data_IF_940998997792
#
_entry.id   IF_940998997792
#
_cell.length_a   1.000
_cell.length_b   1.000
_cell.length_c   1.000
_cell.angle_alpha   90.00
_cell.angle_beta   90.00
_cell.angle_gamma   90.00
#
_symmetry.space_group_name_H-M   'P 1'
#
loop_
_entity.id
_entity.type
_entity.pdbx_description
1 polymer ?
#
# COMPACT_ATOMS: atom_id res chain seq x y z
N UNK A 1 21.33 21.04 42.59
CA UNK A 1 20.91 20.62 40.45
C UNK A 1 21.41 19.32 40.38
N UNK A 2 20.79 18.88 39.90
CA UNK A 2 20.95 17.96 38.99
C UNK A 2 20.43 17.80 37.74
N UNK A 3 21.11 17.83 36.97
CA UNK A 3 21.35 17.99 34.98
C UNK A 3 20.33 17.29 34.56
N UNK A 4 18.72 17.71 34.05
CA UNK A 4 18.26 16.93 33.30
C UNK A 4 18.68 16.99 31.91
N UNK A 5 19.16 15.31 31.61
CA UNK A 5 19.47 14.43 30.80
C UNK A 5 18.53 15.41 29.27
N UNK A 6 19.80 15.94 28.58
CA UNK A 6 18.96 16.14 27.22
C UNK A 6 18.53 14.87 26.60
N UNK A 7 17.92 14.78 26.49
CA UNK A 7 17.04 13.90 25.29
C UNK A 7 17.68 13.48 24.23
N UNK A 8 18.40 12.68 24.18
CA UNK A 8 19.38 11.94 23.18
C UNK A 8 18.43 12.05 21.79
N UNK A 9 18.94 12.59 20.78
CA UNK A 9 18.27 12.42 19.39
C UNK A 9 18.38 10.72 19.16
N UNK A 10 16.63 10.79 18.53
CA UNK A 10 16.81 9.35 17.98
C UNK A 10 17.93 8.59 17.09
N UNK A 11 18.31 7.73 17.56
CA UNK A 11 19.36 6.92 16.61
C UNK A 11 19.00 6.07 15.58
N UNK A 12 18.84 6.58 14.57
CA UNK A 12 18.02 6.32 13.42
C UNK A 12 18.88 4.92 12.60
N UNK A 13 18.49 3.78 12.81
CA UNK A 13 19.12 2.59 12.53
C UNK A 13 19.66 2.16 11.20
N UNK A 14 19.23 2.95 9.93
CA UNK A 14 19.31 2.79 8.66
C UNK A 14 20.89 3.05 8.08
N UNK A 15 20.95 2.28 7.29
CA UNK A 15 22.43 2.19 6.68
C UNK A 15 22.17 3.50 5.51
N UNK A 16 22.89 4.47 6.01
CA UNK A 16 22.93 5.82 5.24
C UNK A 16 23.21 5.67 3.92
N UNK A 17 24.30 4.77 3.48
CA UNK A 17 24.35 4.61 2.04
C UNK A 17 23.85 3.67 1.48
N UNK A 18 22.63 2.87 1.66
CA UNK A 18 22.07 1.92 1.05
C UNK A 18 20.89 2.76 0.22
N UNK A 19 20.67 4.16 0.50
CA UNK A 19 20.00 4.50 -0.77
C UNK A 19 20.72 5.67 -1.65
N UNK A 20 21.58 5.71 -1.35
CA UNK A 20 22.94 6.53 -2.21
C UNK A 20 23.01 6.08 -3.47
N UNK A 21 22.59 4.31 -3.60
CA UNK A 21 22.61 4.54 -4.92
C UNK A 21 21.62 4.41 -5.99
N UNK A 22 20.79 4.22 -4.95
CA UNK A 22 19.28 4.64 -5.68
C UNK A 22 19.07 6.17 -6.20
N UNK A 23 19.83 6.80 -5.60
CA UNK A 23 19.24 8.90 -5.58
C UNK A 23 20.86 9.58 -6.35
N UNK A 24 22.03 8.58 -6.38
CA UNK A 24 22.75 9.15 -7.35
C UNK A 24 22.22 9.25 -8.76
N UNK A 25 22.44 10.68 -8.70
CA UNK A 25 21.98 11.45 -10.51
C UNK A 25 20.98 12.04 -10.10
N UNK A 26 19.75 11.37 -9.42
CA UNK A 26 18.40 11.84 -9.35
C UNK A 26 18.27 13.34 -9.04
N UNK A 27 19.29 13.90 -8.54
CA UNK A 27 18.51 15.08 -8.06
C UNK A 27 17.72 15.47 -6.65
N UNK A 28 17.98 14.01 -6.26
CA UNK A 28 17.60 14.26 -4.31
C UNK A 28 18.31 13.58 -3.73
N UNK A 29 18.49 13.91 -2.37
CA UNK A 29 18.75 13.48 -1.01
C UNK A 29 17.97 13.20 0.17
N UNK A 30 18.51 12.11 0.88
CA UNK A 30 18.07 11.94 2.36
C UNK A 30 18.66 12.54 3.32
N UNK A 31 17.85 13.68 3.85
CA UNK A 31 18.17 14.47 4.88
C UNK A 31 17.14 13.62 6.20
N UNK A 32 17.92 13.50 7.26
CA UNK A 32 17.23 13.11 8.42
C UNK A 32 17.47 14.46 9.96
N UNK A 33 15.85 14.51 10.08
CA UNK A 33 15.20 15.45 11.04
C UNK A 33 15.25 14.76 12.14
N UNK A 34 15.49 15.35 13.47
CA UNK A 34 14.90 14.96 14.53
C UNK A 34 13.41 14.81 15.13
N UNK A 35 12.31 15.60 13.94
CA UNK A 35 11.17 15.61 14.32
C UNK A 35 10.87 14.74 13.39
N UNK A 36 10.53 15.05 12.05
CA UNK A 36 10.07 13.61 11.16
C UNK A 36 11.28 12.52 10.62
N UNK A 37 12.01 12.61 11.46
CA UNK A 37 12.95 11.40 10.60
C UNK A 37 13.48 11.95 9.14
N UNK A 38 13.49 10.60 8.47
CA UNK A 38 13.88 10.67 6.83
C UNK A 38 12.92 11.58 6.43
N UNK A 39 13.66 12.20 5.15
CA UNK A 39 12.79 12.94 4.06
C UNK A 39 13.81 13.34 2.92
N UNK A 40 12.78 13.00 2.02
CA UNK A 40 14.04 13.26 0.95
C UNK A 40 13.66 15.11 0.46
N UNK A 41 14.91 15.69 -0.34
CA UNK A 41 15.17 17.01 -0.05
C UNK A 41 15.97 16.98 -1.96
N UNK A 42 15.47 18.14 -3.11
CA UNK A 42 15.78 18.45 -3.81
C UNK A 42 17.31 19.21 -4.05
N UNK A 43 18.04 18.62 -4.68
CA UNK A 43 19.69 18.79 -5.11
C UNK A 43 19.53 19.70 -6.10
N UNK A 44 18.33 19.83 -6.90
CA UNK A 44 18.51 20.43 -8.35
C UNK A 44 17.00 21.18 -8.52
N UNK A 45 16.79 22.36 -9.41
CA UNK A 45 15.47 22.59 -9.31
C UNK A 45 14.81 21.99 -10.00
N UNK A 46 13.81 21.58 -9.98
CA UNK A 46 12.37 20.30 -11.14
C UNK A 46 11.55 21.72 -11.70
N UNK A 47 10.80 21.33 -12.73
CA UNK A 47 10.25 22.30 -14.12
C UNK A 47 8.49 21.56 -12.89
N UNK A 48 7.80 22.30 -13.05
CA UNK A 48 6.36 21.73 -13.11
C UNK A 48 6.02 20.57 -13.79
N UNK A 49 5.36 19.97 -13.67
CA UNK A 49 4.70 18.87 -14.29
C UNK A 49 5.81 17.76 -14.60
N UNK A 50 6.96 18.22 -14.52
CA UNK A 50 8.60 16.97 -14.91
C UNK A 50 7.99 15.87 -13.58
N UNK A 51 8.57 14.88 -14.55
CA UNK A 51 8.95 13.50 -13.81
C UNK A 51 9.95 14.18 -13.11
N UNK A 52 10.00 13.56 -11.43
CA UNK A 52 10.67 13.81 -10.58
C UNK A 52 11.47 12.63 -10.22
N UNK A 53 10.56 11.58 -10.28
CA UNK A 53 11.08 10.23 -9.80
C UNK A 53 9.85 8.95 -10.64
N UNK A 54 10.96 7.77 -10.64
CA UNK A 54 10.01 6.77 -11.65
C UNK A 54 10.98 5.63 -10.76
N UNK A 55 9.78 4.80 -10.22
CA UNK A 55 10.48 3.05 -9.46
C UNK A 55 9.59 2.55 -10.01
N UNK A 56 10.23 1.18 -10.00
CA UNK A 56 9.56 -0.29 -9.98
C UNK A 56 9.44 -0.25 -8.55
N UNK A 57 7.81 -1.36 -8.00
CA UNK A 57 7.91 -1.70 -6.81
C UNK A 57 9.32 -3.00 -6.27
N UNK A 58 9.82 -2.69 -5.25
CA UNK A 58 10.65 -3.61 -4.62
C UNK A 58 9.74 -4.97 -4.37
N UNK A 59 8.41 -4.53 -3.89
CA UNK A 59 7.71 -6.09 -4.09
C UNK A 59 5.87 -5.18 -3.77
N UNK A 60 4.85 -6.18 -4.56
CA UNK A 60 3.37 -6.09 -4.67
C UNK A 60 2.90 -6.81 -4.51
N UNK A 61 1.78 -6.78 -4.11
CA UNK A 61 0.38 -7.77 -3.95
C UNK A 61 -0.69 -7.22 -4.50
N UNK A 62 -1.46 -7.92 -5.15
CA UNK A 62 -3.26 -7.91 -5.02
C UNK A 62 -3.64 -7.63 -3.65
N UNK A 63 -4.55 -7.06 -3.23
CA UNK A 63 -5.37 -6.83 -2.15
C UNK A 63 -6.02 -8.80 -2.08
N UNK A 64 -6.09 -8.90 -0.62
CA UNK A 64 -6.53 -10.33 -0.64
C UNK A 64 -8.22 -10.15 -0.87
N UNK A 65 -9.13 -9.01 -1.30
CA UNK A 65 -10.43 -9.53 -2.03
C UNK A 65 -10.35 -9.53 -3.01
N UNK A 66 -9.55 -9.13 -3.65
CA UNK A 66 -9.70 -9.16 -5.88
C UNK A 66 -9.06 -10.24 -6.36
N UNK A 67 -8.39 -10.77 -5.26
CA UNK A 67 -7.55 -12.44 -4.88
C UNK A 67 -8.10 -13.20 -4.86
N UNK A 68 -9.15 -13.34 -3.68
CA UNK A 68 -10.03 -14.18 -3.51
C UNK A 68 -11.43 -14.27 -4.07
N UNK A 69 -11.82 -12.98 -5.01
CA UNK A 69 -12.61 -13.29 -6.08
C UNK A 69 -12.17 -13.94 -7.13
N UNK A 70 -10.92 -13.68 -7.63
CA UNK A 70 -10.23 -13.94 -8.83
C UNK A 70 -9.69 -13.42 -9.94
N UNK A 71 -9.89 -12.09 -9.92
CA UNK A 71 -9.62 -11.07 -10.57
C UNK A 71 -8.65 -10.75 -10.92
N UNK A 72 -8.72 -11.09 -12.82
CA UNK A 72 -7.35 -11.39 -13.06
C UNK A 72 -6.39 -10.27 -13.49
N UNK A 73 -5.30 -10.59 -12.56
CA UNK A 73 -4.04 -9.30 -12.95
C UNK A 73 -2.42 -10.11 -13.04
N UNK A 74 -1.45 -9.53 -13.69
CA UNK A 74 -0.48 -9.87 -13.55
C UNK A 74 -0.02 -10.29 -12.11
N UNK A 75 0.00 -11.18 -11.96
CA UNK A 75 0.77 -12.04 -10.74
C UNK A 75 2.24 -11.38 -10.07
N UNK A 76 2.92 -10.46 -11.20
CA UNK A 76 4.07 -10.02 -11.06
C UNK A 76 3.75 -8.20 -10.86
N UNK A 77 3.37 -7.63 -11.76
CA UNK A 77 3.27 -6.57 -12.20
C UNK A 77 1.52 -6.51 -11.55
N UNK A 78 1.02 -6.63 -11.32
CA UNK A 78 -0.36 -6.20 -11.02
C UNK A 78 -1.14 -5.60 -12.45
N UNK A 79 -0.50 -5.32 -13.12
CA UNK A 79 -1.42 -5.25 -14.55
C UNK A 79 -2.96 -5.80 -14.83
N UNK A 80 -3.85 -5.28 -14.92
CA UNK A 80 -4.81 -5.87 -15.23
C UNK A 80 -5.15 -6.86 -16.24
N UNK A 81 -5.57 -7.66 -16.93
CA UNK A 81 -5.54 -9.09 -17.67
C UNK A 81 -6.84 -8.83 -18.17
N UNK A 82 -7.50 -8.43 -17.79
CA UNK A 82 -8.75 -8.10 -18.68
C UNK A 82 -9.13 -6.53 -19.33
N UNK A 83 -9.99 -6.91 -20.47
CA UNK A 83 -10.83 -6.12 -21.59
C UNK A 83 -11.68 -5.48 -21.04
N UNK A 84 -12.08 -4.27 -21.30
CA UNK A 84 -13.12 -3.48 -20.82
C UNK A 84 -14.59 -4.72 -20.83
N UNK A 85 -14.51 -5.46 -21.98
CA UNK A 85 -15.47 -6.50 -21.74
C UNK A 85 -15.58 -7.63 -20.82
N UNK A 86 -14.56 -7.97 -20.16
CA UNK A 86 -14.40 -8.96 -19.42
C UNK A 86 -14.38 -8.44 -18.17
N UNK A 87 -14.18 -7.33 -17.88
CA UNK A 87 -14.25 -6.48 -16.61
C UNK A 87 -16.16 -5.97 -16.54
N UNK A 88 -16.38 -5.68 -17.33
CA UNK A 88 -17.81 -5.20 -17.18
C UNK A 88 -18.65 -6.52 -17.34
N UNK A 89 -18.25 -7.60 -17.57
CA UNK A 89 -18.75 -9.21 -17.52
C UNK A 89 -18.72 -9.53 -16.25
N UNK A 90 -17.75 -9.42 -15.48
CA UNK A 90 -17.28 -9.40 -14.26
C UNK A 90 -18.08 -8.83 -13.25
N UNK A 91 -18.00 -7.57 -13.29
CA UNK A 91 -18.61 -6.58 -12.44
C UNK A 91 -20.26 -6.54 -12.91
N UNK A 92 -20.37 -6.25 -13.53
CA UNK A 92 -22.23 -6.56 -14.13
C UNK A 92 -22.97 -7.68 -13.97
N UNK A 93 -22.03 -8.58 -14.10
CA UNK A 93 -22.70 -10.25 -14.73
C UNK A 93 -23.70 -9.88 -15.97
N UNK A 94 -23.60 -9.38 -17.14
CA UNK A 94 -25.29 -8.84 -17.86
C UNK A 94 -24.46 -8.86 -19.08
N UNK A 95 -24.88 -9.67 -19.72
CA UNK A 95 -24.41 -9.91 -21.01
C UNK A 95 -24.64 -8.78 -22.25
N UNK A 96 -26.02 -8.45 -21.88
CA UNK A 96 -26.58 -7.31 -23.26
C UNK A 96 -25.42 -5.92 -22.66
N UNK A 97 -25.51 -5.78 -21.37
CA UNK A 97 -24.14 -4.56 -21.14
C UNK A 97 -22.64 -4.88 -22.17
N UNK A 98 -22.25 -5.86 -22.48
CA UNK A 98 -21.21 -6.23 -22.83
C UNK A 98 -20.88 -6.31 -24.03
N UNK A 99 -22.25 -6.68 -24.73
CA UNK A 99 -22.49 -6.35 -26.24
C UNK A 99 -22.75 -5.31 -26.61
N UNK A 100 -23.18 -4.17 -25.77
CA UNK A 100 -23.63 -2.68 -26.31
C UNK A 100 -22.81 -1.92 -25.76
N UNK A 101 -21.56 -2.18 -25.31
CA UNK A 101 -20.12 -1.63 -25.01
C UNK A 101 -19.71 -0.70 -26.84
N UNK A 102 -19.47 0.66 -26.27
CA UNK A 102 -19.46 1.18 -27.83
C UNK A 102 -17.83 0.95 -27.90
N UNK A 103 -17.22 0.91 -29.38
CA UNK A 103 -16.19 0.70 -30.10
C UNK A 103 -15.64 -0.15 -29.21
N UNK A 104 -15.46 -1.59 -28.80
CA UNK A 104 -14.52 -2.66 -27.83
C UNK A 104 -13.83 -3.03 -28.56
N UNK A 105 -13.42 -2.92 -29.46
CA UNK A 105 -11.89 -3.57 -30.50
C UNK A 105 -11.15 -2.65 -30.44
N UNK A 106 -11.07 -1.02 -29.17
CA UNK A 106 -10.08 0.06 -29.90
C UNK A 106 -9.18 -0.38 -28.63
N UNK A 107 -9.67 -1.70 -27.46
CA UNK A 107 -8.66 -2.05 -26.70
C UNK A 107 -8.28 -3.44 -27.28
N UNK A 108 -6.85 -3.54 -27.48
CA UNK A 108 -6.23 -5.12 -28.18
C UNK A 108 -6.95 -6.33 -26.90
N UNK A 109 -6.94 -7.36 -27.16
CA UNK A 109 -7.06 -8.49 -25.80
C UNK A 109 -5.26 -8.41 -25.48
N UNK A 110 -4.96 -8.49 -24.24
CA UNK A 110 -3.97 -8.86 -23.87
C UNK A 110 -3.62 -10.34 -23.89
N UNK A 111 -2.75 -11.24 -24.50
CA UNK A 111 -2.71 -12.73 -24.31
C UNK A 111 -2.07 -13.26 -23.25
N UNK A 112 -2.46 -13.18 -21.97
CA UNK A 112 -1.59 -13.46 -20.81
C UNK A 112 -0.85 -14.60 -20.83
N UNK A 113 0.55 -14.39 -20.80
CA UNK A 113 1.40 -15.67 -20.21
C UNK A 113 1.08 -16.52 -19.44
N UNK A 114 0.79 -18.23 -18.70
CA UNK A 114 0.37 -18.85 -18.34
C UNK A 114 1.96 -18.92 -17.35
N UNK A 115 1.53 -19.29 -16.23
CA UNK A 115 2.62 -20.23 -15.42
C UNK A 115 3.26 -21.38 -16.03
N UNK A 116 5.08 -21.44 -16.40
CA UNK A 116 5.51 -22.68 -16.73
C UNK A 116 4.85 -24.23 -16.40
N UNK A 117 4.11 -24.41 -15.60
CA UNK A 117 3.48 -24.79 -15.05
C UNK A 117 1.79 -25.32 -14.61
N UNK A 118 1.24 -24.62 -15.52
CA UNK A 118 0.02 -24.11 -15.93
C UNK A 118 -0.37 -26.33 -15.73
N UNK A 119 -0.36 -26.71 -16.38
CA UNK A 119 -0.86 -28.21 -16.93
C UNK A 119 -0.45 -29.12 -15.31
N UNK A 120 0.30 -28.23 -14.62
CA UNK A 120 0.77 -29.09 -12.78
C UNK A 120 -0.35 -28.52 -12.05
N UNK A 121 -1.27 -27.29 -12.44
CA UNK A 121 -2.50 -26.84 -11.46
C UNK A 121 -1.80 -25.42 -10.98
N UNK A 122 -0.69 -24.66 -11.95
CA UNK A 122 -0.86 -23.71 -11.29
C UNK A 122 -1.57 -22.80 -12.34
N UNK A 123 -2.37 -21.53 -11.43
CA UNK A 123 -3.06 -20.70 -12.17
C UNK A 123 -2.76 -19.17 -12.29
N UNK A 124 -1.57 -19.40 -11.85
CA UNK A 124 -0.97 -17.54 -11.48
C UNK A 124 -0.27 -17.12 -13.69
N UNK A 125 -1.06 -16.04 -13.83
CA UNK A 125 -0.78 -15.30 -15.46
C UNK A 125 -0.27 -14.48 -15.26
N UNK A 126 0.80 -13.86 -16.44
CA UNK A 126 1.56 -12.92 -16.44
C UNK A 126 1.37 -12.18 -17.55
N UNK A 127 1.41 -10.80 -17.76
CA UNK A 127 1.03 -9.97 -19.08
C UNK A 127 2.17 -10.09 -20.16
N UNK A 128 3.37 -10.79 -19.58
CA UNK A 128 4.19 -10.59 -20.81
C UNK A 128 5.15 -12.01 -20.41
N UNK A 129 6.39 -12.85 -21.24
CA UNK A 129 6.71 -13.78 -20.85
C UNK A 129 7.72 -13.24 -19.52
N UNK A 130 8.41 -11.41 -19.79
CA UNK A 130 9.18 -10.60 -18.98
C UNK A 130 8.45 -10.71 -17.48
N UNK A 131 7.12 -10.39 -17.26
CA UNK A 131 6.69 -10.51 -15.81
C UNK A 131 6.85 -11.73 -15.26
N UNK A 132 6.59 -13.57 -16.35
CA UNK A 132 6.55 -14.57 -16.20
C UNK A 132 7.87 -14.73 -15.36
N UNK A 133 9.15 -14.78 -15.97
CA UNK A 133 10.22 -14.57 -15.73
C UNK A 133 10.49 -14.28 -14.62
N UNK A 134 10.88 -12.93 -14.46
CA UNK A 134 10.41 -11.82 -12.97
C UNK A 134 10.25 -12.48 -12.17
N UNK A 135 8.77 -13.00 -12.24
CA UNK A 135 8.51 -13.33 -10.95
C UNK A 135 8.92 -14.97 -10.50
N UNK A 136 9.35 -15.79 -11.52
CA UNK A 136 9.79 -17.16 -11.01
C UNK A 136 11.31 -16.69 -10.62
N UNK A 137 11.63 -15.90 -11.36
CA UNK A 137 13.45 -15.27 -10.61
C UNK A 137 13.10 -14.49 -8.87
N UNK A 138 11.79 -14.02 -8.69
CA UNK A 138 11.43 -13.50 -7.57
C UNK A 138 11.37 -13.92 -6.50
N UNK A 139 10.26 -14.63 -6.59
CA UNK A 139 9.13 -15.13 -5.92
C UNK A 139 8.67 -16.72 -6.33
N UNK A 140 7.80 -16.48 -7.12
CA UNK A 140 6.81 -17.65 -7.81
C UNK A 140 7.37 -18.86 -7.85
N UNK A 141 8.65 -19.56 -8.08
CA UNK A 141 9.79 -20.14 -7.52
C UNK A 141 9.54 -21.13 -6.18
N UNK A 142 9.41 -20.87 -4.95
CA UNK A 142 9.08 -21.09 -3.49
C UNK A 142 7.49 -20.69 -3.77
N UNK A 143 6.79 -20.19 -4.59
CA UNK A 143 5.10 -20.15 -3.89
C UNK A 143 4.28 -20.67 -5.33
N UNK A 144 4.80 -21.13 -6.35
CA UNK A 144 4.34 -22.31 -7.25
C UNK A 144 3.56 -23.05 -6.84
N UNK A 145 2.09 -22.89 -6.90
CA UNK A 145 0.59 -24.11 -6.19
C UNK A 145 1.22 -25.32 -7.38
N UNK A 146 1.91 -25.25 -8.29
CA UNK A 146 2.01 -27.03 -8.95
C UNK A 146 3.33 -27.44 -8.34
N UNK A 147 4.18 -26.54 -7.58
CA UNK A 147 5.16 -27.92 -6.57
C UNK A 147 4.73 -27.27 -5.37
N UNK A 148 3.74 -27.07 -4.51
CA UNK A 148 3.18 -27.36 -3.25
C UNK A 148 2.67 -28.47 -2.85
N UNK A 149 3.11 -29.15 -1.70
CA UNK A 149 2.75 -30.44 -1.30
C UNK A 149 1.60 -30.26 -1.11
N UNK A 150 1.05 -31.16 0.07
CA UNK A 150 -0.60 -31.23 -0.04
C UNK A 150 -0.52 -30.45 1.37
N UNK A 151 0.55 -30.42 2.77
CA UNK A 151 0.45 -29.65 3.84
C UNK A 151 0.58 -28.03 3.43
N UNK A 152 1.70 -28.20 2.60
CA UNK A 152 1.25 -26.22 1.85
C UNK A 152 0.32 -25.67 1.55
N UNK A 153 -0.29 -26.58 0.54
CA UNK A 153 -1.65 -26.19 0.13
C UNK A 153 -2.73 -25.93 0.98
N UNK A 154 -2.89 -26.71 2.03
CA UNK A 154 -3.86 -26.72 3.31
C UNK A 154 -3.42 -25.59 4.33
N UNK A 155 -1.95 -25.10 4.23
CA UNK A 155 -1.38 -23.80 5.00
C UNK A 155 -1.92 -22.81 3.93
N UNK A 156 -1.68 -22.68 3.12
CA UNK A 156 -2.11 -21.39 2.14
C UNK A 156 -3.40 -21.34 2.00
N UNK A 157 -4.27 -22.17 2.18
CA UNK A 157 -5.54 -22.28 2.08
C UNK A 157 -6.18 -21.49 3.55
N UNK A 158 -5.66 -22.20 4.32
CA UNK A 158 -5.64 -21.80 5.86
C UNK A 158 -5.19 -19.95 6.41
N UNK A 159 -4.29 -19.53 5.33
CA UNK A 159 -3.50 -18.24 5.16
C UNK A 159 -4.24 -17.22 4.67
N UNK A 160 -5.25 -17.70 3.38
CA UNK A 160 -5.97 -16.39 2.71
C UNK A 160 -7.08 -17.09 3.59
N UNK A 161 -7.79 -17.53 4.13
CA UNK A 161 -8.95 -17.68 5.27
C UNK A 161 -8.85 -17.07 6.92
N UNK A 162 -7.96 -16.88 7.05
CA UNK A 162 -7.52 -16.35 8.21
C UNK A 162 -7.74 -15.13 8.27
N UNK A 163 -8.49 -15.07 9.85
CA UNK A 163 -8.95 -13.49 10.25
C UNK A 163 -8.13 -12.82 10.70
N UNK A 164 -7.47 -12.33 9.59
CA UNK A 164 -6.61 -10.60 9.77
C UNK A 164 -7.05 -9.50 10.35
N UNK A 165 -8.14 -9.65 10.91
CA UNK A 165 -8.49 -8.54 11.77
C UNK A 165 -8.22 -8.79 13.15
N UNK A 166 -7.49 -7.76 13.82
CA UNK A 166 -6.77 -7.79 15.26
C UNK A 166 -6.72 -6.27 15.77
N UNK A 167 -7.73 -6.29 17.18
CA UNK A 167 -7.86 -4.94 17.74
C UNK A 167 -8.51 -3.82 16.32
N UNK A 168 -9.17 -4.65 15.82
CA UNK A 168 -9.92 -3.98 14.66
C UNK A 168 -9.69 -2.89 13.85
N UNK A 169 -8.21 -3.56 13.11
CA UNK A 169 -7.11 -3.42 12.38
C UNK A 169 -7.51 -4.48 11.34
N UNK A 170 -7.52 -3.94 9.64
CA UNK A 170 -7.51 -5.61 8.90
C UNK A 170 -6.17 -5.57 8.41
N UNK A 171 -5.74 -6.73 8.57
CA UNK A 171 -4.47 -7.10 8.23
C UNK A 171 -4.29 -7.43 7.06
N UNK A 172 -5.08 -8.00 6.24
CA UNK A 172 -5.51 -8.41 5.11
C UNK A 172 -4.47 -8.45 3.83
N UNK A 173 -4.83 -7.32 3.79
CA UNK A 173 -3.52 -6.76 2.49
C UNK A 173 -2.18 -6.76 3.10
N UNK A 174 -1.98 -6.42 4.24
CA UNK A 174 -0.84 -5.95 4.41
C UNK A 174 -0.10 -7.57 4.96
N UNK A 175 -0.87 -8.85 5.35
CA UNK A 175 -0.16 -10.04 5.15
C UNK A 175 -0.49 -10.77 3.86
N UNK A 176 -0.80 -10.75 2.66
CA UNK A 176 -0.62 -11.41 1.62
C UNK A 176 0.87 -10.39 0.89
N UNK A 177 1.07 -9.35 1.31
CA UNK A 177 2.25 -8.48 1.16
C UNK A 177 3.23 -8.89 1.92
N UNK A 178 3.47 -9.53 2.60
CA UNK A 178 4.05 -10.24 4.14
C UNK A 178 4.38 -11.02 3.39
N UNK A 179 3.55 -12.20 3.16
CA UNK A 179 3.60 -13.19 2.86
C UNK A 179 4.81 -13.21 1.22
N UNK A 180 4.57 -12.34 0.38
CA UNK A 180 5.28 -12.04 -1.22
C UNK A 180 6.65 -11.98 -0.65
N UNK A 181 6.87 -10.48 0.72
CA UNK A 181 8.44 -10.52 1.07
C UNK A 181 9.08 -11.52 1.18
N UNK A 182 8.15 -12.26 2.07
CA UNK A 182 9.23 -13.65 2.78
C UNK A 182 9.39 -14.43 2.10
N UNK A 183 7.96 -14.53 1.03
CA UNK A 183 8.23 -15.32 -0.96
C UNK A 183 9.68 -14.88 -1.48
N UNK A 184 9.91 -13.56 -1.27
CA UNK A 184 11.07 -12.91 -2.28
C UNK A 184 12.24 -13.26 -1.30
N UNK A 185 12.26 -12.98 -0.02
CA UNK A 185 13.31 -13.42 1.10
C UNK A 185 13.90 -14.74 0.66
N UNK A 186 13.30 -15.93 0.74
CA UNK A 186 13.39 -17.57 0.70
C UNK A 186 13.65 -17.47 -1.18
N UNK A 187 12.97 -16.88 -1.83
CA UNK A 187 13.34 -17.14 -3.14
C UNK A 187 15.03 -17.05 -3.42
N UNK A 188 15.23 -15.98 -2.95
CA UNK A 188 16.57 -15.02 -3.17
C UNK A 188 17.51 -16.10 -2.17
N UNK A 189 17.31 -16.83 -1.09
CA UNK A 189 18.06 -17.38 -0.41
C UNK A 189 18.32 -19.18 -1.14
N UNK A 190 16.94 -19.64 -1.30
CA UNK A 190 16.72 -21.23 -1.61
C UNK A 190 17.47 -21.54 -3.17
N UNK A 191 16.95 -20.25 -4.57
CA UNK A 191 17.24 -20.02 -5.73
C UNK A 191 18.63 -19.74 -5.98
N UNK A 192 19.26 -18.45 -5.30
CA UNK A 192 19.90 -17.57 -5.38
C UNK A 192 21.08 -17.77 -4.52
N UNK A 193 21.04 -18.36 -3.54
CA UNK A 193 21.87 -18.67 -2.96
C UNK A 193 22.61 -17.31 -1.96
N UNK A 194 21.81 -16.71 -1.71
CA UNK A 194 21.98 -15.08 -0.70
C UNK A 194 21.55 -15.37 0.31
N UNK A 195 22.52 -15.13 1.62
CA UNK A 195 22.19 -15.17 2.48
C UNK A 195 20.85 -14.50 3.39
N UNK A 196 20.10 -15.29 4.30
CA UNK A 196 18.65 -14.20 4.53
C UNK A 196 18.37 -12.92 4.78
N UNK A 197 19.59 -12.51 5.71
CA UNK A 197 20.07 -11.11 6.17
C UNK A 197 20.57 -10.20 4.67
N UNK A 198 20.89 -10.61 3.89
CA UNK A 198 21.41 -9.79 2.55
C UNK A 198 20.13 -9.63 1.84
N UNK A 199 18.88 -10.83 1.71
CA UNK A 199 18.10 -11.17 0.85
C UNK A 199 17.02 -10.91 1.64
N UNK A 200 16.92 -10.32 2.55
CA UNK A 200 15.88 -9.60 3.78
C UNK A 200 16.50 -8.27 3.73
N UNK A 201 17.34 -7.50 3.81
CA UNK A 201 18.55 -6.26 3.76
C UNK A 201 17.20 -5.49 3.36
N UNK A 202 16.62 -4.95 2.05
CA UNK A 202 15.84 -4.32 1.79
C UNK A 202 14.69 -3.94 2.06
N UNK A 203 14.31 -5.20 3.06
CA UNK A 203 12.29 -4.68 3.46
C UNK A 203 13.11 -4.44 4.74
N UNK A 204 14.64 -4.73 5.64
CA UNK A 204 14.70 -3.97 6.63
C UNK A 204 15.22 -2.73 6.64
N UNK A 205 15.31 -1.93 5.62
CA UNK A 205 15.73 -0.24 5.28
C UNK A 205 13.30 0.23 5.50
N UNK A 206 12.93 -0.37 5.42
CA UNK A 206 11.70 0.11 5.97
C UNK A 206 11.68 -0.06 7.22
N UNK A 207 12.16 -0.45 8.16
CA UNK A 207 12.12 -0.96 9.74
C UNK A 207 12.87 0.21 10.46
N UNK A 208 13.43 0.70 9.32
CA UNK A 208 14.95 1.62 10.17
C UNK A 208 14.16 3.34 10.88
N UNK A 209 13.26 3.33 11.28
CA UNK A 209 12.40 4.17 12.39
C UNK A 209 12.77 3.47 13.63
N UNK A 210 13.03 4.10 14.77
CA UNK A 210 13.17 3.30 16.22
C UNK A 210 12.23 2.84 16.73
N UNK A 211 12.43 1.01 16.19
CA UNK A 211 11.66 -0.19 16.60
C UNK A 211 11.70 -0.73 18.06
N UNK A 212 12.42 0.26 18.92
CA UNK A 212 12.69 -0.03 20.27
C UNK A 212 10.90 1.00 20.87
N UNK A 213 10.40 1.70 20.01
CA UNK A 213 9.47 2.36 20.68
C UNK A 213 8.23 2.48 19.56
N UNK A 214 8.08 1.73 18.72
CA UNK A 214 7.53 1.56 17.75
C UNK A 214 6.87 0.32 18.11
N UNK A 215 5.80 1.02 19.32
CA UNK A 215 4.64 -0.11 19.39
C UNK A 215 3.17 -0.24 18.45
N UNK A 216 3.17 -1.32 17.36
CA UNK A 216 2.04 -1.00 16.49
C UNK A 216 0.89 -1.33 17.39
N UNK A 217 0.34 -0.66 17.98
CA UNK A 217 -0.99 0.00 18.95
C UNK A 217 -1.73 1.29 18.73
N UNK A 218 -2.91 0.70 17.63
CA UNK A 218 -4.29 1.55 17.70
C UNK A 218 -4.41 2.27 15.98
N UNK A 219 -5.56 1.31 15.40
CA UNK A 219 -6.33 2.62 14.57
C UNK A 219 -7.37 1.69 14.77
N UNK A 220 -8.40 2.21 15.48
CA UNK A 220 -9.36 2.13 15.98
C UNK A 220 -10.17 3.08 16.65
N UNK A 221 -11.11 3.69 16.13
CA UNK A 221 -12.65 4.55 16.96
C UNK A 221 -13.18 4.61 15.74
N UNK A 222 -14.56 4.14 16.52
CA UNK A 222 -15.72 4.66 15.79
C UNK A 222 -16.42 5.38 16.69
N UNK A 223 -17.13 6.60 16.00
CA UNK A 223 -18.10 7.70 16.53
C UNK A 223 -17.44 8.88 15.95
N UNK A 224 -17.94 9.58 15.19
CA UNK A 224 -17.50 11.12 14.53
C UNK A 224 -18.65 12.02 15.16
N UNK A 225 -18.21 12.74 16.25
CA UNK A 225 -19.44 13.65 16.41
C UNK A 225 -19.45 14.69 15.16
N UNK A 226 -20.36 15.34 14.56
CA UNK A 226 -21.06 16.05 13.30
C UNK A 226 -21.68 16.97 14.90
N UNK A 227 -20.64 17.60 14.93
CA UNK A 227 -21.42 18.87 15.98
C UNK A 227 -20.31 19.86 16.71
N UNK A 228 -20.39 20.92 16.35
CA UNK A 228 -19.81 22.41 16.49
C UNK A 228 -18.67 22.04 18.02
N UNK A 229 -17.32 22.38 17.42
CA UNK A 229 -16.14 23.49 18.41
C UNK A 229 -16.27 23.44 19.95
N UNK A 230 -14.97 22.96 20.54
CA UNK A 230 -14.46 24.11 21.34
C UNK A 230 -13.19 23.45 21.13
N UNK A 231 -12.18 24.94 21.05
CA UNK A 231 -10.45 24.92 21.67
C UNK A 231 -10.03 24.23 23.08
N UNK A 232 -11.08 24.21 23.80
CA UNK A 232 -10.90 23.10 25.50
C UNK A 232 -10.60 21.54 25.03
N UNK A 233 -12.02 20.91 23.83
CA UNK A 233 -12.33 20.45 23.10
C UNK A 233 -10.87 19.55 22.67
N UNK A 234 -10.56 20.17 22.00
CA UNK A 234 -9.16 19.50 20.84
C UNK A 234 -7.77 20.02 22.34
N UNK A 235 -7.62 21.02 22.55
CA UNK A 235 -6.60 20.51 24.07
C UNK A 235 -6.44 19.21 25.16
N UNK A 236 -7.63 19.15 25.01
CA UNK A 236 -8.32 17.99 25.82
C UNK A 236 -7.81 16.78 25.32
N UNK A 237 -8.27 16.79 23.87
CA UNK A 237 -7.40 15.60 22.73
C UNK A 237 -6.66 15.29 23.12
N UNK A 238 -5.57 16.33 22.65
CA UNK A 238 -3.94 16.38 22.39
C UNK A 238 -3.55 15.80 23.99
N UNK A 239 -3.62 16.65 25.15
CA UNK A 239 -3.55 16.33 26.09
C UNK A 239 -3.65 14.86 26.31
N UNK A 240 -4.89 13.95 25.96
CA UNK A 240 -5.48 12.89 26.29
C UNK A 240 -4.61 12.05 25.18
N UNK A 241 -4.34 12.02 24.22
CA UNK A 241 -2.97 12.06 23.24
C UNK A 241 -1.93 11.87 23.96
N UNK A 242 -1.52 12.68 24.27
CA UNK A 242 -0.10 12.33 25.17
C UNK A 242 0.15 11.58 26.05
N UNK A 243 -0.91 11.48 26.61
CA UNK A 243 -1.41 10.32 27.89
C UNK A 243 -1.77 8.87 27.16
N UNK A 244 -2.25 8.84 26.03
CA UNK A 244 -3.13 8.11 24.97
C UNK A 244 -1.90 6.98 24.84
N UNK A 245 -0.91 8.28 24.06
CA UNK A 245 0.61 7.91 23.82
C UNK A 245 1.55 6.76 24.21
N UNK A 246 1.22 6.69 25.85
CA UNK A 246 2.27 6.58 26.97
C UNK A 246 1.53 5.18 27.20
N UNK A 247 -0.12 5.50 27.47
CA UNK A 247 -0.57 4.01 28.04
C UNK A 247 -1.91 3.94 27.15
N UNK A 248 -2.07 3.20 26.23
CA UNK A 248 -3.28 3.53 25.32
C UNK A 248 -4.68 2.61 25.57
N UNK A 249 -4.36 1.63 26.58
CA UNK A 249 -5.66 0.85 27.60
C UNK A 249 -6.29 1.55 28.42
N UNK A 250 -5.95 3.22 28.21
CA UNK A 250 -7.32 4.24 29.36
C UNK A 250 -8.22 4.75 28.25
N UNK A 251 -8.14 4.35 26.68
CA UNK A 251 -9.46 5.03 25.77
C UNK A 251 -10.00 3.82 26.30
N UNK A 252 -11.46 3.97 26.84
CA UNK A 252 -12.41 2.96 26.66
C UNK A 252 -12.80 2.32 25.83
N UNK A 253 -13.15 2.87 24.22
CA UNK A 253 -13.40 2.19 23.34
C UNK A 253 -12.07 0.94 22.51
N UNK A 254 -10.78 1.45 22.91
CA UNK A 254 -9.80 0.39 22.80
C UNK A 254 -10.12 -1.04 24.38
N UNK A 255 -10.32 -0.57 25.36
CA UNK A 255 -10.47 -1.30 26.33
C UNK A 255 -11.40 -2.05 26.35
N UNK A 256 -12.88 -1.55 25.39
CA UNK A 256 -14.05 -2.46 25.01
C UNK A 256 -13.25 -3.28 24.27
N UNK A 257 -12.68 -2.75 22.80
CA UNK A 257 -12.20 -3.44 21.69
C UNK A 257 -11.30 -5.10 22.30
N UNK A 258 -10.21 -4.42 23.03
CA UNK A 258 -9.79 -5.68 23.62
C UNK A 258 -10.49 -6.41 24.52
N UNK A 259 -11.72 -5.67 25.03
CA UNK A 259 -12.55 -6.96 26.04
C UNK A 259 -13.56 -7.70 24.99
N UNK A 260 -13.46 -7.57 23.94
CA UNK A 260 -13.96 -8.23 22.90
C UNK A 260 -13.60 -9.37 21.54
N UNK A 261 -12.28 -9.16 22.05
CA UNK A 261 -11.56 -10.57 21.70
C UNK A 261 -10.71 -11.45 22.35
N UNK A 262 -11.62 -12.67 22.11
CA UNK A 262 -10.82 -14.13 22.69
C UNK A 262 -9.37 -14.32 21.82
N UNK A 263 -9.09 -13.38 21.91
CA UNK A 263 -7.55 -13.79 20.71
C UNK A 263 -6.14 -12.53 21.09
N UNK A 264 -5.43 -12.86 21.58
CA UNK A 264 -4.40 -11.53 22.23
C UNK A 264 -3.27 -11.38 20.95
N UNK A 265 -2.47 -10.55 20.70
CA UNK A 265 -1.79 -10.49 19.94
C UNK A 265 -0.33 -10.93 19.77
N UNK A 266 -0.01 -11.69 21.22
CA UNK A 266 0.90 -12.60 20.78
C UNK A 266 0.60 -14.53 20.39
N UNK A 267 -0.86 -14.53 20.52
CA UNK A 267 -1.54 -15.67 19.67
C UNK A 267 -1.75 -15.21 18.29
N UNK A 268 -2.21 -13.74 18.38
CA UNK A 268 -2.34 -13.91 16.57
C UNK A 268 -0.89 -13.57 15.34
N UNK A 269 0.03 -13.16 16.03
CA UNK A 269 1.34 -13.17 15.69
C UNK A 269 2.19 -14.90 15.52
N UNK A 270 1.80 -15.81 16.51
CA UNK A 270 2.66 -16.83 16.71
C UNK A 270 1.67 -17.50 15.87
N UNK A 271 -0.34 -17.86 15.44
CA UNK A 271 -1.01 -18.94 14.66
C UNK A 271 -0.75 -18.36 12.89
N UNK A 272 -0.30 -16.59 12.97
CA UNK A 272 -0.02 -16.24 11.25
C UNK A 272 1.18 -16.71 11.31
N UNK A 273 2.40 -16.69 11.95
CA UNK A 273 3.82 -17.30 11.32
C UNK A 273 3.64 -18.52 11.45
N UNK A 274 3.46 -19.62 12.16
CA UNK A 274 3.11 -21.20 11.87
C UNK A 274 2.23 -21.50 10.64
N UNK A 275 1.15 -20.27 10.14
CA UNK A 275 1.00 -20.79 8.72
C UNK A 275 2.17 -20.04 7.82
N UNK A 276 2.41 -19.31 8.06
CA UNK A 276 3.30 -18.74 7.00
C UNK A 276 4.42 -19.75 6.84
N UNK A 277 5.62 -20.39 7.84
CA UNK A 277 6.19 -21.21 7.88
C UNK A 277 5.67 -22.39 7.25
N UNK A 278 4.47 -22.96 7.26
CA UNK A 278 3.68 -23.99 7.00
C UNK A 278 3.58 -24.01 5.65
N UNK A 279 2.98 -23.08 4.97
CA UNK A 279 3.41 -22.25 3.07
C UNK A 279 4.55 -22.73 2.65
N UNK A 280 5.58 -22.08 3.21
CA UNK A 280 6.80 -22.27 2.56
C UNK A 280 7.57 -23.33 3.25
N UNK A 281 7.40 -24.21 3.88
CA UNK A 281 7.68 -25.32 4.46
C UNK A 281 9.44 -24.77 4.54
N UNK A 282 9.45 -24.16 5.85
CA UNK A 282 11.07 -23.33 6.19
C UNK A 282 11.42 -24.58 7.01
N UNK A 283 12.97 -24.73 6.87
CA UNK A 283 13.74 -25.25 7.28
C UNK A 283 14.03 -24.98 8.94
N UNK A 284 14.70 -24.82 9.77
CA UNK A 284 15.59 -24.84 11.16
C UNK A 284 16.58 -23.28 10.66
N UNK A 285 17.18 -23.30 9.75
CA UNK A 285 17.26 -21.87 9.41
C UNK A 285 16.82 -21.00 9.18
N UNK A 286 15.76 -21.03 8.08
CA UNK A 286 14.60 -19.96 7.91
C UNK A 286 13.74 -19.56 8.99
N UNK A 287 13.29 -20.99 9.98
CA UNK A 287 12.50 -20.61 10.69
C UNK A 287 13.48 -19.96 12.16
N UNK A 288 14.28 -19.87 12.33
CA UNK A 288 14.88 -18.85 13.35
C UNK A 288 15.19 -17.45 12.67
N UNK A 289 15.23 -17.57 11.44
CA UNK A 289 15.34 -15.66 10.75
C UNK A 289 13.92 -15.27 10.70
N UNK A 290 12.80 -16.09 10.25
CA UNK A 290 11.27 -15.83 10.43
C UNK A 290 11.16 -16.19 11.80
N UNK A 291 11.37 -15.63 12.81
CA UNK A 291 10.04 -15.74 13.92
C UNK A 291 9.48 -14.53 13.97
N UNK A 292 8.53 -14.87 15.33
CA UNK A 292 7.62 -14.36 16.15
C UNK A 292 7.66 -12.72 16.00
N UNK A 293 8.79 -12.19 16.42
CA UNK A 293 9.36 -10.56 16.12
C UNK A 293 9.54 -10.22 15.27
N UNK A 294 10.45 -10.80 14.40
CA UNK A 294 10.70 -10.10 12.69
C UNK A 294 9.19 -10.28 12.48
N UNK A 295 8.23 -11.15 12.08
CA UNK A 295 7.31 -11.27 11.36
C UNK A 295 6.23 -10.13 11.90
N UNK A 296 6.47 -9.81 13.27
CA UNK A 296 5.27 -8.68 13.67
C UNK A 296 5.72 -7.49 13.03
N UNK A 297 7.31 -7.10 13.17
CA UNK A 297 8.00 -6.29 12.65
C UNK A 297 7.57 -5.71 11.09
N UNK A 298 7.96 -6.67 10.10
CA UNK A 298 7.44 -6.65 8.96
C UNK A 298 5.95 -6.40 8.94
N UNK A 299 4.90 -7.00 9.53
CA UNK A 299 3.56 -7.07 9.29
C UNK A 299 3.24 -4.67 9.76
N UNK A 300 3.87 -4.41 10.57
CA UNK A 300 3.93 -3.17 10.66
C UNK A 300 4.51 -2.52 10.11
N UNK A 301 6.02 -2.96 9.43
CA UNK A 301 6.61 -1.59 8.57
C UNK A 301 5.50 -1.72 6.94
N UNK A 302 5.08 -2.92 6.36
CA UNK A 302 4.19 -3.04 5.30
C UNK A 302 3.31 -2.65 5.27
N UNK A 303 2.54 -1.95 6.78
CA UNK A 303 1.16 -1.49 7.37
C UNK A 303 1.54 0.26 6.83
N UNK A 304 2.73 0.85 6.91
CA UNK A 304 3.23 2.01 7.34
C UNK A 304 3.48 2.65 5.81
N UNK A 305 4.27 1.41 5.10
CA UNK A 305 5.06 1.95 3.35
C UNK A 305 4.55 1.24 2.68
N UNK A 306 3.50 0.65 2.74
CA UNK A 306 2.50 0.28 1.38
C UNK A 306 1.92 1.44 1.00
N UNK A 307 1.98 1.42 -0.47
CA UNK A 307 1.56 2.48 -1.03
C UNK A 307 0.74 2.19 -1.91
N UNK A 308 -1.03 2.60 -1.69
CA UNK A 308 -1.92 1.74 -2.44
C UNK A 308 -2.00 2.08 -3.88
N UNK A 309 -1.93 1.47 -4.70
CA UNK A 309 -1.67 0.81 -5.99
C UNK A 309 -3.90 0.29 -6.08
N UNK A 310 -4.18 1.76 -6.72
CA UNK A 310 -5.88 2.03 -7.34
C UNK A 310 -5.66 2.47 -8.81
N UNK A 311 -5.11 1.76 -10.04
CA UNK A 311 -4.88 2.31 -11.16
C UNK A 311 -6.18 2.42 -11.75
N UNK A 312 -6.51 3.36 -13.23
CA UNK A 312 -7.42 3.02 -13.82
C UNK A 312 -7.93 1.91 -14.30
N UNK A 313 -9.50 1.85 -14.51
CA UNK A 313 -9.90 0.35 -14.49
C UNK A 313 -9.86 0.11 -16.41
N UNK A 314 -10.00 -1.01 -16.72
CA UNK A 314 -9.95 -1.20 -18.43
C UNK A 314 -11.00 -0.51 -18.68
N UNK A 315 -12.01 -0.76 -18.38
CA UNK A 315 -13.71 0.08 -18.52
C UNK A 315 -13.31 1.78 -18.68
N UNK A 316 -12.64 2.37 -17.84
CA UNK A 316 -12.19 3.79 -17.59
C UNK A 316 -11.07 4.24 -18.75
N UNK A 317 -10.21 3.22 -18.90
CA UNK A 317 -9.04 3.47 -20.36
C UNK A 317 -10.14 3.84 -21.24
N UNK A 318 -10.79 3.03 -21.65
CA UNK A 318 -11.84 2.48 -22.32
C UNK A 318 -12.35 3.70 -22.87
N UNK A 319 -13.36 4.63 -21.52
CA UNK A 319 -13.89 5.33 -22.32
C UNK A 319 -13.63 6.65 -22.58
N UNK A 320 -12.45 6.83 -21.56
CA UNK A 320 -11.15 7.66 -22.05
C UNK A 320 -10.50 7.95 -23.61
N UNK A 321 -10.27 6.48 -24.16
CA UNK A 321 -10.30 6.23 -25.82
C UNK A 321 -11.02 6.77 -26.54
N UNK A 322 -12.31 6.02 -25.96
CA UNK A 322 -13.99 6.51 -26.87
C UNK A 322 -13.77 7.81 -26.92
N UNK A 323 -13.68 8.98 -25.61
CA UNK A 323 -14.29 10.18 -25.55
C UNK A 323 -13.12 11.06 -27.03
N UNK A 324 -12.14 10.58 -27.55
CA UNK A 324 -11.28 11.13 -28.41
C UNK A 324 -11.89 10.96 -29.90
N UNK A 325 -12.94 9.70 -29.87
CA UNK A 325 -13.24 9.69 -31.54
C UNK A 325 -14.52 10.48 -31.09
N UNK A 326 -15.05 10.76 -32.68
CA UNK A 326 -16.33 12.09 -33.07
C UNK A 326 -17.55 11.24 -32.77
N UNK A 327 -18.81 12.19 -31.65
CA UNK A 327 -19.16 11.63 -31.08
C UNK A 327 -18.95 10.42 -29.59
N UNK A 328 -18.16 10.29 -29.47
CA UNK A 328 -17.53 8.83 -28.63
C UNK A 328 -18.02 9.61 -27.16
N UNK A 329 -18.07 10.86 -26.76
CA UNK A 329 -18.63 11.06 -25.23
C UNK A 329 -20.31 11.04 -25.47
N UNK A 330 -20.75 11.31 -26.20
CA UNK A 330 -22.10 11.27 -27.02
C UNK A 330 -22.91 9.23 -26.32
N UNK A 331 -21.60 8.49 -27.42
CA UNK A 331 -22.26 7.39 -27.41
C UNK A 331 -21.45 6.07 -25.92
N UNK A 332 -20.65 6.42 -25.34
CA UNK A 332 -20.63 6.22 -23.83
C UNK A 332 -21.72 6.42 -22.82
N UNK A 333 -21.94 7.89 -22.95
CA UNK A 333 -23.26 8.61 -21.98
C UNK A 333 -24.17 7.95 -22.22
N UNK A 334 -24.81 7.60 -23.39
CA UNK A 334 -26.00 6.49 -23.51
C UNK A 334 -25.79 5.04 -23.61
N UNK A 335 -24.82 4.94 -23.63
CA UNK A 335 -24.65 3.60 -22.56
C UNK A 335 -24.76 3.10 -21.46
N UNK A 336 -23.79 4.33 -20.64
CA UNK A 336 -24.16 4.59 -19.23
C UNK A 336 -25.24 4.75 -18.41
N UNK A 337 -26.31 5.86 -19.44
CA UNK A 337 -27.84 5.51 -19.25
C UNK A 337 -28.24 4.41 -19.22
N UNK A 338 -28.43 4.05 -20.51
CA UNK A 338 -29.23 2.36 -21.13
C UNK A 338 -28.88 1.05 -19.70
N UNK A 339 -27.51 1.11 -19.23
CA UNK A 339 -27.03 0.28 -18.42
C UNK A 339 -27.31 0.29 -16.95
N UNK A 340 -27.25 1.79 -16.60
CA UNK A 340 -27.82 2.56 -15.23
C UNK A 340 -29.30 2.74 -14.92
N UNK A 341 -29.96 3.26 -15.83
CA UNK A 341 -31.39 3.56 -16.04
C UNK A 341 -32.33 2.44 -16.02
N UNK A 342 -31.92 0.82 -15.99
CA UNK A 342 -32.67 0.10 -16.10
C UNK A 342 -32.73 -0.99 -14.93
N UNK A 343 -31.80 -0.79 -14.01
CA UNK A 343 -31.56 -1.77 -13.65
C UNK A 343 -30.56 -1.33 -12.01
N UNK A 344 -31.21 -1.54 -10.56
CA UNK A 344 -30.61 -1.07 -9.24
C UNK A 344 -29.79 -1.40 -8.77
N UNK A 345 -29.01 -2.26 -9.19
CA UNK A 345 -27.74 -3.16 -8.36
C UNK A 345 -26.25 -3.01 -9.24
N UNK A 346 -25.98 -1.91 -10.25
CA UNK A 346 -24.80 -1.70 -10.81
C UNK A 346 -25.20 -0.22 -10.91
N UNK A 347 -23.32 0.62 -10.02
CA UNK A 347 -23.24 1.88 -10.28
C UNK A 347 -21.76 2.05 -11.32
N UNK A 348 -22.18 3.00 -11.87
CA UNK A 348 -20.58 3.33 -12.79
C UNK A 348 -19.54 3.10 -12.40
N UNK A 349 -19.55 3.60 -10.96
CA UNK A 349 -18.66 4.01 -9.56
C UNK A 349 -17.96 2.00 -9.75
N UNK A 350 -18.79 0.88 -9.72
CA UNK A 350 -17.87 -0.31 -10.12
C UNK A 350 -17.37 -0.69 -11.12
N UNK A 351 -17.37 0.26 -12.56
CA UNK A 351 -17.26 -0.33 -13.51
C UNK A 351 -15.26 0.57 -13.34
N UNK A 352 -15.50 1.44 -12.68
CA UNK A 352 -14.55 2.85 -12.13
C UNK A 352 -13.15 2.36 -11.56
N UNK A 353 -13.32 1.26 -10.60
CA UNK A 353 -13.13 0.06 -10.11
C UNK A 353 -12.09 -0.76 -10.60
N UNK A 354 -10.50 -0.61 -10.26
CA UNK A 354 -9.65 -1.46 -11.14
C UNK A 354 -9.14 -2.21 -10.33
N UNK A 355 -8.32 -3.32 -10.68
CA UNK A 355 -7.66 -4.16 -9.60
C UNK A 355 -6.93 -3.65 -8.51
N UNK A 356 -6.95 -3.15 -7.29
CA UNK A 356 -6.30 -3.06 -6.00
C UNK A 356 -5.45 -4.01 -5.60
N UNK A 357 -4.31 -2.97 -5.14
CA UNK A 357 -3.25 -3.80 -4.89
C UNK A 357 -2.21 -2.60 -3.71
N UNK A 358 -0.65 -3.04 -3.46
CA UNK A 358 -0.25 -2.29 -2.78
C UNK A 358 1.11 -2.88 -3.23
N UNK A 359 2.31 -2.00 -3.36
CA UNK A 359 3.45 -1.71 -3.54
C UNK A 359 4.33 -1.44 -2.56
N UNK A 360 5.29 -1.63 -2.45
CA UNK A 360 6.19 -1.13 -1.41
C UNK A 360 7.68 -0.35 -2.56
N UNK A 361 7.99 0.44 -2.52
CA UNK A 361 9.11 1.48 -2.97
C UNK A 361 10.07 1.66 -1.98
N UNK A 362 11.60 1.50 -2.55
CA UNK A 362 12.44 1.55 -1.72
C UNK A 362 12.47 3.39 -1.59
N UNK A 363 12.51 3.60 -2.16
CA UNK A 363 12.66 5.25 -2.49
C UNK A 363 11.31 6.21 -2.23
N UNK A 364 10.39 5.42 -2.77
CA UNK A 364 8.69 6.03 -2.77
C UNK A 364 8.11 6.17 -1.28
N UNK A 365 8.97 5.26 -0.47
CA UNK A 365 8.79 4.99 1.26
C UNK A 365 9.51 6.40 2.33
N UNK A 366 10.26 7.48 1.14
CA UNK A 366 10.72 8.49 1.72
C UNK A 366 10.01 9.51 1.74
N UNK A 367 9.14 9.60 0.72
CA UNK A 367 8.46 11.14 0.33
C UNK A 367 7.16 11.66 1.88
N UNK A 368 7.78 12.30 2.54
CA UNK A 368 7.22 12.60 3.56
C UNK A 368 5.24 13.46 3.11
N UNK A 369 4.75 13.54 4.21
CA UNK A 369 3.76 14.30 3.82
C UNK A 369 3.51 15.66 3.98
N UNK A 370 2.66 16.36 2.96
CA UNK A 370 2.29 17.31 3.12
C UNK A 370 0.80 18.03 2.65
N UNK A 371 -0.11 18.58 3.22
CA UNK A 371 -1.56 18.60 3.05
C UNK A 371 -1.17 19.80 2.24
N UNK A 372 -0.76 20.58 1.62
CA UNK A 372 -0.25 21.24 0.42
C UNK A 372 1.48 19.99 -0.24
N UNK A 373 1.50 19.61 -1.28
CA UNK A 373 2.54 18.82 -1.31
C UNK A 373 2.62 19.57 -2.62
N UNK A 374 4.03 19.66 -3.22
CA UNK A 374 4.65 19.82 -4.35
C UNK A 374 4.58 18.72 -5.11
N UNK A 375 4.63 17.70 -4.90
CA UNK A 375 4.59 16.13 -5.99
C UNK A 375 3.39 15.49 -5.90
N UNK A 376 3.00 14.86 -6.70
CA UNK A 376 1.90 13.91 -6.56
C UNK A 376 2.44 12.45 -7.36
N UNK A 377 1.40 11.68 -6.78
CA UNK A 377 1.93 10.07 -7.78
C UNK A 377 0.72 9.87 -8.34
N UNK A 378 1.60 9.49 -9.45
CA UNK A 378 0.47 9.38 -10.62
C UNK A 378 0.76 7.86 -10.71
N UNK A 379 -0.07 7.11 -11.40
CA UNK A 379 -0.51 5.67 -12.14
C UNK A 379 0.58 6.18 -13.55
N UNK A 380 1.31 5.04 -13.81
CA UNK A 380 2.06 4.70 -15.57
C UNK A 380 0.51 4.62 -16.36
N UNK A 381 0.84 4.90 -17.74
CA UNK A 381 0.20 4.35 -18.38
C UNK A 381 -0.20 2.60 -18.83
N UNK A 382 0.56 2.23 -18.34
CA UNK A 382 0.40 0.36 -18.60
C UNK A 382 0.09 0.22 -17.46
N UNK A 383 -0.39 0.61 -16.24
CA UNK A 383 -0.78 0.68 -14.84
C UNK A 383 -0.37 -0.70 -14.35
N UNK A 384 1.41 -0.60 -14.14
CA UNK A 384 2.17 -1.38 -13.98
C UNK A 384 2.63 -1.73 -12.17
N UNK A 385 3.49 -2.05 -11.99
CA UNK A 385 3.95 -1.73 -10.48
C UNK A 385 4.89 -0.25 -10.22
N UNK A 386 5.08 0.04 -11.28
CA UNK A 386 5.67 1.50 -11.53
C UNK A 386 5.38 2.50 -10.72
N UNK A 387 5.92 3.10 -10.03
CA UNK A 387 5.39 4.46 -9.28
C UNK A 387 6.26 5.59 -10.29
N UNK A 388 5.49 6.42 -10.19
CA UNK A 388 5.80 7.59 -11.45
C UNK A 388 5.38 8.90 -9.93
N UNK A 389 6.14 9.61 -10.19
CA UNK A 389 5.87 10.98 -8.99
C UNK A 389 6.48 12.48 -9.98
N UNK A 390 5.74 12.80 -10.15
CA UNK A 390 5.86 14.18 -10.62
C UNK A 390 5.75 15.83 -10.25
N UNK A 391 6.22 17.17 -10.70
CA UNK A 391 5.93 17.69 -9.48
C UNK A 391 4.92 18.56 -10.23
N UNK A 392 4.33 18.91 -8.78
CA UNK A 392 2.87 20.09 -9.03
C UNK A 392 2.89 21.00 -9.33
N UNK A 393 4.16 22.38 -9.21
CA UNK A 393 4.65 23.28 -9.09
C UNK A 393 6.38 23.34 -9.69
N UNK A 394 7.02 24.55 -9.95
CA UNK A 394 8.89 24.21 -9.95
C UNK A 394 8.57 24.05 -8.34
N UNK A 395 10.11 23.34 -8.35
CA UNK A 395 10.55 22.97 -6.88
C UNK A 395 11.93 23.65 -6.77
N UNK A 396 12.69 24.06 -5.92
CA UNK A 396 13.85 24.80 -6.13
C UNK A 396 14.95 23.39 -5.03
N UNK A 397 16.12 23.74 -5.79
CA UNK A 397 16.80 22.84 -4.27
C UNK A 397 16.95 23.86 -3.19
N UNK A 398 16.97 22.65 -2.54
CA UNK A 398 16.59 22.58 -0.52
C UNK A 398 15.56 22.47 -0.28
N UNK A 399 14.10 22.17 -1.37
CA UNK A 399 12.93 22.19 -0.77
C UNK A 399 12.64 20.74 -0.60
N UNK A 400 11.88 20.33 0.75
CA UNK A 400 11.51 19.10 1.04
C UNK A 400 10.66 18.88 0.24
N UNK A 401 10.78 17.66 -0.62
CA UNK A 401 9.78 16.51 -1.23
C UNK A 401 8.47 16.03 -0.96
N UNK A 402 7.57 15.95 -1.40
CA UNK A 402 6.38 15.88 0.06
C UNK A 402 5.29 15.51 -1.34
N UNK A 403 4.31 14.25 -0.75
CA UNK A 403 3.58 13.86 -0.84
C UNK A 403 2.37 13.92 -0.76
N UNK A 404 0.82 14.39 -1.14
CA UNK A 404 -0.10 13.60 0.30
C UNK A 404 -0.39 12.09 0.49
N UNK A 405 -0.66 12.12 1.18
CA UNK A 405 -1.24 10.35 2.06
C UNK A 405 -2.53 10.17 1.98
N UNK A 406 -3.40 11.86 2.55
CA UNK A 406 -4.43 11.67 2.86
C UNK A 406 -4.99 12.41 1.15
N UNK A 407 -6.80 11.97 1.44
CA UNK A 407 -7.48 13.30 0.41
C UNK A 407 -6.86 14.86 1.24
N UNK A 408 -6.49 15.68 0.59
CA UNK A 408 -5.93 17.04 0.86
C UNK A 408 -7.20 17.87 0.99
N UNK A 409 -8.10 17.37 0.03
CA UNK A 409 -9.74 18.36 0.05
C UNK A 409 -10.42 17.91 1.67
N UNK A 410 -9.96 17.44 2.34
CA UNK A 410 -11.23 17.04 3.72
C UNK A 410 -10.91 18.38 4.83
N UNK A 411 -11.64 18.85 5.79
CA UNK A 411 -10.83 19.87 6.25
C UNK A 411 -9.77 19.55 7.40
N UNK A 412 -9.44 21.12 7.56
CA UNK A 412 -8.38 20.85 9.04
C UNK A 412 -8.18 19.12 9.88
N UNK A 413 -9.69 19.68 10.86
CA UNK A 413 -9.52 18.71 11.59
C UNK A 413 -9.40 17.32 11.52
N UNK A 414 -10.20 16.85 10.01
CA UNK A 414 -10.45 15.62 9.78
C UNK A 414 -9.15 15.18 9.23
N UNK A 415 -8.28 15.94 8.45
CA UNK A 415 -7.01 15.58 7.59
C UNK A 415 -5.68 15.56 9.08
N UNK A 416 -6.06 16.46 9.93
CA UNK A 416 -5.23 15.89 11.58
C UNK A 416 -5.74 14.57 12.10
N UNK A 417 -7.07 14.29 12.04
CA UNK A 417 -7.50 13.52 12.87
C UNK A 417 -7.03 11.88 11.81
N UNK A 418 -6.69 12.00 10.59
CA UNK A 418 -6.49 10.71 9.68
C UNK A 418 -5.21 10.47 10.08
N UNK A 419 -4.43 11.76 9.67
CA UNK A 419 -2.82 11.45 10.11
C UNK A 419 -2.40 11.41 11.13
N UNK A 420 -2.84 11.51 12.68
CA UNK A 420 -2.86 10.81 14.12
C UNK A 420 -3.29 9.64 13.68
N UNK A 421 -4.43 9.24 13.44
CA UNK A 421 -5.11 7.77 13.46
C UNK A 421 -3.76 6.90 12.52
N UNK A 422 -3.43 7.34 11.05
CA UNK A 422 -3.13 5.91 10.45
C UNK A 422 -1.09 6.24 10.18
N UNK A 423 -0.87 7.41 10.55
CA UNK A 423 0.66 7.87 10.25
C UNK A 423 1.07 8.10 11.49
N UNK A 424 0.42 8.22 12.96
CA UNK A 424 1.07 8.79 14.38
C UNK A 424 1.50 9.85 14.06
N UNK A 425 1.33 11.08 13.58
CA UNK A 425 2.07 12.30 13.62
C UNK A 425 0.73 13.33 13.70
N UNK A 426 1.33 14.70 13.82
CA UNK A 426 0.48 15.94 13.74
C UNK A 426 1.45 16.48 12.52
N UNK A 427 0.19 17.01 11.68
CA UNK A 427 0.67 17.78 10.72
C UNK A 427 1.00 18.98 10.42
N UNK A 428 2.16 19.47 10.27
CA UNK A 428 2.78 21.07 10.30
C UNK A 428 3.18 21.64 9.02
N UNK A 429 2.71 21.32 8.02
CA UNK A 429 2.93 21.92 6.60
C UNK A 429 2.00 23.53 6.41
N UNK A 430 2.92 23.75 5.78
CA UNK A 430 2.58 25.30 5.99
C UNK A 430 0.85 25.52 5.85
N UNK A 431 0.12 25.07 5.22
CA UNK A 431 -1.37 25.19 5.20
C UNK A 431 -2.02 24.89 6.60
N UNK A 432 -1.74 23.71 6.98
CA UNK A 432 -1.95 23.21 8.40
C UNK A 432 -1.65 24.50 9.55
N UNK A 433 -0.30 24.26 9.61
CA UNK A 433 -0.33 25.86 10.54
C UNK A 433 -0.91 27.13 10.01
N UNK A 434 -1.36 27.73 9.02
CA UNK A 434 -2.54 28.67 8.99
C UNK A 434 -3.69 28.24 9.31
N UNK A 435 -4.40 27.04 9.00
CA UNK A 435 -5.71 26.76 9.18
C UNK A 435 -5.90 26.84 11.38
N UNK A 436 -4.64 26.45 11.66
CA UNK A 436 -4.67 26.44 12.97
C UNK A 436 -4.53 27.51 13.60
N UNK A 437 -4.35 28.28 12.98
CA UNK A 437 -3.83 29.72 13.96
C UNK A 437 -5.26 30.71 13.41
N UNK A 438 -6.20 30.40 11.92
CA UNK A 438 -7.59 31.09 12.09
C UNK A 438 -8.49 30.51 12.99
N UNK A 439 -8.57 28.96 13.52
CA UNK A 439 -9.32 28.46 14.46
C UNK A 439 -8.79 28.97 15.82
N UNK A 440 -7.60 29.28 16.23
CA UNK A 440 -7.44 30.18 17.35
C UNK A 440 -7.66 31.50 17.28
N UNK A 441 -8.57 32.13 16.72
CA UNK A 441 -8.80 33.71 16.43
C UNK A 441 -10.50 33.21 16.74
N UNK A 442 -11.07 32.54 16.14
CA UNK A 442 -12.47 32.34 16.24
C UNK A 442 -12.69 31.38 17.83
#
# INVERSE_FOLDING_TARGET
MAGVGRHGVPSWTYKPDYYAMSLTGTGMEVLTDSVKGKGLYATRDFSAHSTVHEETALCCSQNMDDLKKGVPVCTFCLRSLETPRTQLARSSRRKKAVLALPYPELQMPLDPVPCLWKEQGCRDQFCSARCRESALKKFHWVCCAAHMKASQRRAYTKFMRYDWVQGGVDYSDTAILGLRIVAQTLCAHRLHRVSLECAFEPYAQLICSPITSFFFTYLLMDDIPTGESSRAAVAAHAATFATRKHDPMLVPGVRAAYARELRDKATFCAESLELLQNVFDMDPEERAFVHAQRWSVLMGAVLLNGQERSPPSPYEMHRELVSCLPDGERAMSAFEQTVFQTHIATDVSDLLRSCRGQGIYEVGCLFNHSCDPNLSVQYSSLNDETLTVVALRDVKAGEELTISYIDSSLPFAVRQQQLLDHYLFECRCPRCVAEGTTDANM
#
